data_IF_821479235085
#
_entry.id   IF_821479235085
#
_cell.length_a   1.000
_cell.length_b   1.000
_cell.length_c   1.000
_cell.angle_alpha   90.00
_cell.angle_beta   90.00
_cell.angle_gamma   90.00
#
_symmetry.space_group_name_H-M   'P 1'
#
loop_
_entity.id
_entity.type
_entity.pdbx_description
1 polymer ?
#
# COMPACT_ATOMS: atom_id res chain seq x y z
N UNK A 1 4.20 9.78 6.50
CA UNK A 1 3.80 8.07 7.06
C UNK A 1 2.38 7.29 6.56
N UNK A 2 1.18 8.06 6.75
CA UNK A 2 -0.55 7.26 6.94
C UNK A 2 -0.48 7.32 5.34
N UNK A 3 -0.11 8.09 4.41
CA UNK A 3 -0.07 8.36 2.34
C UNK A 3 0.73 6.51 2.26
N UNK A 4 1.75 6.60 3.32
CA UNK A 4 2.40 5.23 2.66
C UNK A 4 2.00 4.06 2.78
N UNK A 5 1.61 3.95 4.23
CA UNK A 5 0.41 2.31 4.68
C UNK A 5 -0.76 3.01 3.84
N UNK A 6 -0.99 3.73 3.22
CA UNK A 6 -2.22 3.76 2.31
C UNK A 6 -1.96 3.36 0.84
N UNK A 7 -0.72 4.01 0.07
CA UNK A 7 -1.22 3.75 -1.33
C UNK A 7 0.39 3.38 -1.84
N UNK A 8 1.05 2.61 -0.85
CA UNK A 8 2.13 1.27 -1.28
C UNK A 8 1.88 0.34 -0.44
N UNK A 9 0.95 0.06 0.54
CA UNK A 9 0.57 -1.24 0.89
C UNK A 9 1.97 -2.19 1.84
N UNK A 10 2.20 -0.63 2.76
CA UNK A 10 4.08 -1.12 3.53
C UNK A 10 3.18 -2.11 5.03
N UNK A 11 4.22 -2.82 6.05
CA UNK A 11 3.51 -3.55 7.04
C UNK A 11 3.92 -2.08 8.09
N UNK A 12 3.44 -2.15 9.05
CA UNK A 12 4.33 -0.95 9.89
C UNK A 12 5.53 -0.78 10.34
N UNK A 13 5.61 -2.67 10.68
CA UNK A 13 7.60 -2.65 10.71
C UNK A 13 8.21 -2.50 8.93
N UNK A 14 7.67 -2.48 7.93
CA UNK A 14 8.39 -2.43 6.74
C UNK A 14 8.46 -0.50 6.85
N UNK A 15 7.76 0.13 6.90
CA UNK A 15 7.86 1.65 7.18
C UNK A 15 8.89 2.05 7.83
N UNK A 16 8.78 1.49 9.72
CA UNK A 16 10.00 1.81 10.33
C UNK A 16 11.29 1.65 10.17
N UNK A 17 11.65 0.56 9.11
CA UNK A 17 13.30 0.39 8.71
C UNK A 17 13.19 0.63 7.42
N UNK A 18 12.33 1.56 6.37
CA UNK A 18 12.44 2.52 5.29
C UNK A 18 13.56 3.19 5.19
N UNK A 19 14.33 3.58 4.11
CA UNK A 19 16.12 4.23 4.36
C UNK A 19 15.16 5.45 3.51
N UNK A 20 15.94 6.52 3.29
CA UNK A 20 16.36 7.27 2.48
C UNK A 20 16.59 6.68 0.92
N UNK A 21 17.17 5.81 0.90
CA UNK A 21 17.64 5.42 -0.58
C UNK A 21 16.91 4.13 -1.22
N UNK A 22 15.91 4.01 -0.36
CA UNK A 22 14.34 3.28 -0.68
C UNK A 22 13.77 3.41 -1.61
N UNK A 23 13.75 5.30 -1.28
CA UNK A 23 12.82 5.66 -2.55
C UNK A 23 13.83 5.70 -4.21
N UNK A 24 13.13 5.06 -5.19
CA UNK A 24 13.39 5.22 -6.41
C UNK A 24 12.33 6.35 -6.79
N UNK A 25 12.44 7.34 -7.02
CA UNK A 25 11.89 8.26 -7.46
C UNK A 25 11.76 8.13 -9.17
N UNK A 26 12.73 8.00 -9.93
CA UNK A 26 12.99 7.54 -11.84
C UNK A 26 12.28 6.65 -11.78
N UNK A 27 11.97 5.81 -11.24
CA UNK A 27 11.08 4.07 -11.42
C UNK A 27 9.73 4.39 -10.97
N UNK A 28 9.19 5.68 -10.27
CA UNK A 28 8.44 5.71 -8.96
C UNK A 28 7.67 4.49 -8.09
N UNK A 29 8.83 3.33 -7.63
CA UNK A 29 9.13 2.68 -6.66
C UNK A 29 9.72 2.88 -5.71
N UNK A 30 9.47 2.36 -4.41
CA UNK A 30 9.40 1.85 -3.63
C UNK A 30 10.00 1.14 -2.88
N UNK A 31 11.30 0.70 -2.40
CA UNK A 31 11.99 -0.61 -2.15
C UNK A 31 11.63 -1.39 -0.71
N UNK A 32 10.88 -2.21 -0.65
CA UNK A 32 11.03 -2.92 0.87
C UNK A 32 12.12 -4.11 0.92
N UNK A 33 13.00 -3.86 1.75
CA UNK A 33 13.51 -4.75 2.32
C UNK A 33 12.91 -5.51 2.70
N UNK A 34 13.81 -6.96 2.83
CA UNK A 34 13.22 -8.41 3.14
C UNK A 34 11.72 -8.46 3.92
N UNK A 35 11.42 -8.80 2.83
CA UNK A 35 10.11 -9.52 3.67
C UNK A 35 10.30 -10.76 4.21
N UNK A 36 9.08 -11.43 4.32
CA UNK A 36 9.24 -12.97 5.14
C UNK A 36 10.12 -13.74 4.14
N UNK A 37 10.53 -14.33 4.22
CA UNK A 37 11.51 -15.09 3.05
C UNK A 37 13.22 -14.49 2.22
N UNK A 38 13.53 -13.51 2.90
CA UNK A 38 14.76 -12.56 2.69
C UNK A 38 14.88 -12.13 1.32
N UNK A 39 13.52 -12.01 0.74
CA UNK A 39 13.51 -11.50 -0.91
C UNK A 39 13.01 -10.19 -0.64
N UNK A 40 14.16 -8.96 -1.28
CA UNK A 40 13.42 -7.86 -1.35
C UNK A 40 12.27 -7.77 -2.46
N UNK A 41 11.37 -6.66 -1.76
CA UNK A 41 10.54 -6.70 -3.22
C UNK A 41 10.48 -4.98 -3.48
N UNK A 42 9.23 -4.55 -4.49
CA UNK A 42 8.89 -2.95 -5.17
C UNK A 42 7.47 -3.18 -5.31
N UNK A 43 7.28 -1.66 -4.35
CA UNK A 43 5.91 -1.15 -4.31
C UNK A 43 5.68 -0.03 -5.13
N UNK A 44 4.77 1.00 -5.29
CA UNK A 44 3.95 1.58 -5.42
C UNK A 44 4.53 2.74 -5.04
N UNK A 45 4.75 3.91 -5.60
CA UNK A 45 5.46 5.27 -5.38
C UNK A 45 4.11 5.98 -6.09
N UNK A 46 3.27 6.78 -4.77
CA UNK A 46 2.28 8.02 -6.49
C UNK A 46 3.09 8.83 -6.31
N UNK A 47 2.40 9.82 -7.03
CA UNK A 47 3.25 10.95 -7.67
C UNK A 47 3.26 12.20 -6.68
N UNK A 48 2.04 11.95 -6.19
CA UNK A 48 1.12 12.89 -5.24
C UNK A 48 2.82 12.98 -3.75
N UNK A 49 2.66 11.84 -3.47
CA UNK A 49 3.18 11.28 -2.35
C UNK A 49 4.78 11.26 -2.70
N UNK A 50 5.42 11.61 -4.10
CA UNK A 50 6.74 11.83 -4.69
C UNK A 50 6.88 13.05 -3.74
N UNK A 51 6.01 14.49 -4.47
CA UNK A 51 6.46 15.50 -4.08
C UNK A 51 6.73 16.19 -2.18
N UNK A 52 5.64 14.70 -1.71
CA UNK A 52 5.48 15.13 -0.21
C UNK A 52 7.05 14.83 0.57
N UNK A 53 7.30 13.43 -0.30
CA UNK A 53 8.80 12.88 0.51
C UNK A 53 9.76 13.94 -0.21
N UNK A 54 9.67 14.47 -1.19
CA UNK A 54 10.69 15.56 -1.71
C UNK A 54 11.18 16.96 -0.49
N UNK A 55 9.80 16.82 -0.18
CA UNK A 55 9.64 18.21 0.97
C UNK A 55 10.52 17.71 2.03
N UNK A 56 9.55 15.86 2.80
CA UNK A 56 10.04 15.81 3.87
C UNK A 56 11.51 15.71 3.95
N UNK A 57 12.25 15.27 2.84
CA UNK A 57 14.07 14.83 2.85
C UNK A 57 14.35 16.18 3.20
N UNK A 58 13.99 17.47 1.73
CA UNK A 58 14.85 19.06 2.54
C UNK A 58 14.18 19.23 3.95
N UNK A 59 13.14 19.15 4.29
CA UNK A 59 13.28 19.78 6.07
C UNK A 59 13.79 19.16 7.10
N UNK A 60 13.62 17.65 6.97
CA UNK A 60 14.38 16.78 8.09
C UNK A 60 15.04 15.89 7.54
N UNK A 61 15.91 16.13 6.47
CA UNK A 61 16.80 15.17 6.37
C UNK A 61 17.34 14.01 6.94
N UNK A 62 16.99 13.04 6.65
CA UNK A 62 16.87 11.72 7.46
C UNK A 62 18.02 11.01 6.84
N UNK A 63 19.05 10.87 7.49
CA UNK A 63 19.87 10.01 7.73
C UNK A 63 20.04 8.76 7.69
N UNK A 64 19.46 7.80 8.72
CA UNK A 64 19.37 6.48 8.63
C UNK A 64 18.15 5.91 8.35
N UNK A 65 17.65 5.96 9.02
CA UNK A 65 15.44 6.18 8.60
C UNK A 65 14.55 6.58 7.62
N UNK A 66 14.22 6.64 7.51
CA UNK A 66 13.31 7.44 6.69
C UNK A 66 12.20 8.27 7.34
N UNK A 67 11.93 7.75 8.24
CA UNK A 67 11.03 7.82 9.71
C UNK A 67 11.93 8.00 11.18
N UNK A 68 12.65 8.56 11.64
CA UNK A 68 13.52 8.98 12.74
C UNK A 68 12.81 10.09 13.69
N UNK A 69 13.70 9.92 14.96
CA UNK A 69 13.19 11.10 16.01
C UNK A 69 14.36 12.18 15.98
N UNK A 70 15.47 11.15 16.08
CA UNK A 70 16.78 11.90 16.16
C UNK A 70 17.65 10.57 15.17
N UNK A 71 18.79 11.21 14.71
CA UNK A 71 19.53 10.62 13.49
C UNK A 71 20.06 9.17 14.36
N UNK A 72 19.45 8.17 13.29
CA UNK A 72 20.02 6.43 13.92
C UNK A 72 18.78 6.09 14.98
N UNK A 73 17.76 7.18 15.01
CA UNK A 73 16.77 6.64 16.30
C UNK A 73 15.70 6.45 15.67
N UNK A 74 14.50 5.29 14.99
CA UNK A 74 13.27 5.05 14.43
C UNK A 74 12.36 5.52 15.08
N UNK A 75 11.80 5.96 14.62
CA UNK A 75 10.06 5.79 14.99
C UNK A 75 9.64 4.53 15.59
N UNK A 76 8.74 4.44 16.46
CA UNK A 76 8.10 3.09 17.31
C UNK A 76 6.79 3.29 16.23
N UNK A 77 6.58 1.63 16.73
CA UNK A 77 4.54 1.73 16.16
C UNK A 77 3.90 2.26 17.32
N UNK A 78 4.56 2.71 18.42
CA UNK A 78 3.76 3.40 19.40
C UNK A 78 3.40 4.90 18.75
N UNK A 79 4.19 5.78 18.27
CA UNK A 79 4.23 6.60 17.87
C UNK A 79 3.39 6.76 17.20
N UNK A 80 3.74 5.71 15.57
CA UNK A 80 2.44 5.97 14.44
C UNK A 80 1.24 5.73 14.70
N UNK A 81 0.98 4.77 15.55
CA UNK A 81 0.13 4.40 16.39
C UNK A 81 -0.98 5.48 16.67
N UNK A 82 -0.32 5.93 18.00
CA UNK A 82 -0.89 7.52 18.56
C UNK A 82 -0.99 8.57 18.27
N UNK A 83 -0.28 8.61 16.71
CA UNK A 83 -0.13 10.13 15.69
C UNK A 83 -1.40 9.79 14.68
N UNK A 84 -1.72 8.09 14.20
CA UNK A 84 -2.79 8.06 13.55
C UNK A 84 -4.21 8.10 14.28
N UNK A 85 -4.11 7.56 15.59
CA UNK A 85 -5.69 7.85 17.05
C UNK A 85 -6.02 9.43 16.34
N UNK A 86 -4.73 10.50 16.98
CA UNK A 86 -4.98 11.86 17.17
C UNK A 86 -5.45 12.60 15.69
N UNK A 87 -4.53 12.03 14.77
CA UNK A 87 -5.18 12.59 13.22
C UNK A 87 -6.66 12.12 12.89
N UNK A 88 -6.88 11.04 13.07
CA UNK A 88 -8.93 10.20 13.02
C UNK A 88 -9.41 10.93 13.86
N UNK A 89 -9.58 11.53 15.15
CA UNK A 89 -9.88 12.06 16.20
C UNK A 89 -10.22 13.87 15.43
N UNK A 90 -9.07 14.27 15.11
CA UNK A 90 -9.32 15.40 13.81
C UNK A 90 -10.27 15.44 12.95
N UNK A 91 -10.29 14.55 12.30
CA UNK A 91 -10.84 14.23 11.04
C UNK A 91 -12.39 13.54 11.21
N UNK A 92 -12.72 13.60 12.41
CA UNK A 92 -14.15 13.05 12.82
C UNK A 92 -14.59 11.34 12.35
N UNK A 93 -13.20 11.01 12.38
CA UNK A 93 -13.47 9.24 12.28
C UNK A 93 -13.48 8.90 13.39
N UNK A 94 -14.83 8.31 13.24
CA UNK A 94 -15.66 7.46 14.67
C UNK A 94 -15.18 6.10 15.00
N UNK A 95 -14.82 5.46 13.41
CA UNK A 95 -14.53 3.78 13.34
C UNK A 95 -13.14 3.93 14.20
N UNK A 96 -12.65 2.60 14.63
CA UNK A 96 -11.43 2.04 15.00
C UNK A 96 -10.50 2.21 13.90
N UNK A 97 -9.33 2.85 13.97
CA UNK A 97 -8.44 3.10 12.73
C UNK A 97 -7.04 2.80 13.40
N UNK A 98 -6.17 1.68 13.10
CA UNK A 98 -4.78 1.57 13.24
C UNK A 98 -3.82 1.27 11.92
N UNK A 99 -2.62 1.34 12.09
CA UNK A 99 -1.42 1.11 10.43
C UNK A 99 -2.36 0.54 10.02
N UNK A 100 -2.66 -1.54 10.45
CA UNK A 100 -3.14 -2.06 9.52
C UNK A 100 -4.25 -2.34 8.74
N UNK A 101 -5.60 -1.34 9.39
CA UNK A 101 -6.17 -0.66 8.21
C UNK A 101 -5.92 0.01 7.09
N UNK A 102 -5.29 1.17 7.02
CA UNK A 102 -4.42 1.66 5.36
C UNK A 102 -4.09 0.69 4.50
N UNK A 103 -3.42 -0.15 5.27
CA UNK A 103 -2.90 -1.69 4.46
C UNK A 103 -3.68 -2.68 3.70
N UNK A 104 -4.98 -2.56 4.62
CA UNK A 104 -5.93 -3.19 4.35
C UNK A 104 -6.53 -2.50 3.05
N UNK A 105 -7.27 -0.98 3.05
CA UNK A 105 -7.63 -0.15 2.32
C UNK A 105 -6.86 -0.51 1.33
N UNK A 106 -5.47 -0.27 0.99
CA UNK A 106 -4.72 -0.33 -0.17
C UNK A 106 -5.23 -1.15 -1.25
N UNK A 107 -5.23 -2.45 -0.37
CA UNK A 107 -5.55 -3.98 -0.77
C UNK A 107 -6.62 -3.91 -1.33
N UNK A 108 -7.99 -3.37 -0.95
CA UNK A 108 -9.53 -3.66 -1.05
C UNK A 108 -9.37 -2.62 -2.49
N UNK A 109 -9.11 -1.01 -2.38
CA UNK A 109 -9.36 0.01 -3.00
C UNK A 109 -8.61 -1.05 -3.92
N UNK A 110 -7.67 -1.42 -4.50
CA UNK A 110 -6.14 -1.76 -5.71
C UNK A 110 -7.75 -3.17 -6.28
N UNK A 111 -7.68 -3.91 -5.94
CA UNK A 111 -8.87 -5.06 -6.59
C UNK A 111 -10.54 -4.42 -6.61
N UNK A 112 -10.90 -3.56 -6.15
CA UNK A 112 -12.22 -2.46 -6.69
C UNK A 112 -11.88 -1.77 -7.79
N UNK A 113 -10.37 -1.52 -7.86
CA UNK A 113 -10.37 -0.80 -9.36
C UNK A 113 -9.58 -2.09 -10.38
N UNK A 114 -10.14 -3.47 -10.05
CA UNK A 114 -10.19 -4.35 -11.01
C UNK A 114 -8.27 -4.50 -11.09
N UNK A 115 -7.55 -4.38 -10.26
CA UNK A 115 -6.03 -5.13 -10.24
C UNK A 115 -5.97 -6.50 -10.24
N UNK A 116 -5.16 -7.75 -10.74
CA UNK A 116 -5.23 -8.41 -10.72
C UNK A 116 -4.61 -8.99 -9.35
N UNK A 117 -5.11 -10.02 -8.25
CA UNK A 117 -4.74 -10.36 -7.24
C UNK A 117 -3.99 -11.05 -6.66
N UNK A 118 -2.72 -11.62 -7.89
CA UNK A 118 -1.22 -11.52 -8.03
C UNK A 118 -0.50 -10.45 -7.84
N UNK A 119 -0.62 -9.18 -8.55
CA UNK A 119 -0.20 -8.09 -8.11
C UNK A 119 -0.30 -7.40 -7.26
N UNK A 120 -1.76 -7.83 -6.88
CA UNK A 120 -1.91 -7.09 -5.15
C UNK A 120 -1.00 -7.93 -3.99
N UNK A 121 -0.85 -9.07 -4.34
CA UNK A 121 -0.31 -10.09 -3.08
C UNK A 121 1.03 -9.80 -3.66
N UNK A 122 1.72 -9.30 -4.57
CA UNK A 122 3.43 -9.27 -4.77
C UNK A 122 3.48 -7.54 -4.52
N UNK A 123 2.67 -7.00 -4.75
CA UNK A 123 3.14 -5.49 -3.39
C UNK A 123 3.08 -5.84 -2.57
N UNK A 124 2.02 -6.40 -2.04
CA UNK A 124 2.27 -6.67 -0.46
C UNK A 124 2.86 -7.22 0.35
N UNK A 125 3.37 -8.30 -0.59
CA UNK A 125 5.00 -8.87 -0.44
C UNK A 125 3.81 -10.15 0.51
N UNK A 126 2.80 -10.98 0.46
CA UNK A 126 2.21 -11.71 1.02
C UNK A 126 2.65 -13.66 0.44
N UNK A 127 3.44 -13.84 1.16
CA UNK A 127 3.87 -15.42 1.18
C UNK A 127 2.69 -17.02 1.43
N UNK A 128 1.58 -16.13 2.00
CA UNK A 128 0.81 -17.21 2.15
C UNK A 128 -0.85 -17.25 2.04
N UNK A 129 -1.56 -18.02 1.12
CA UNK A 129 -2.65 -17.78 0.49
C UNK A 129 -3.81 -17.15 1.51
N UNK A 130 -3.77 -17.63 2.91
CA UNK A 130 -5.18 -17.79 3.96
C UNK A 130 -4.97 -15.50 4.45
N UNK A 131 -4.27 -15.03 4.05
CA UNK A 131 -4.23 -13.69 4.31
C UNK A 131 -5.67 -13.19 2.92
N UNK A 132 -5.48 -13.91 1.86
CA UNK A 132 -5.70 -13.25 0.52
C UNK A 132 -7.30 -14.14 0.33
N UNK A 133 -7.56 -15.02 1.14
CA UNK A 133 -9.00 -15.05 0.94
C UNK A 133 -10.29 -14.11 1.41
N UNK A 134 -9.80 -13.49 2.70
CA UNK A 134 -10.59 -11.83 3.06
C UNK A 134 -10.77 -11.10 1.53
N UNK A 135 -9.87 -11.10 0.75
CA UNK A 135 -9.79 -10.52 -0.35
C UNK A 135 -11.03 -11.25 -1.49
N UNK A 136 -11.10 -12.07 -1.70
CA UNK A 136 -11.59 -12.47 -2.88
C UNK A 136 -13.25 -12.42 -2.48
N UNK A 137 -13.35 -12.36 -1.18
CA UNK A 137 -14.91 -12.37 -1.05
C UNK A 137 -15.51 -10.88 -1.82
N UNK A 138 -14.40 -9.90 -1.71
CA UNK A 138 -14.89 -8.02 -1.68
C UNK A 138 -14.78 -8.67 -3.48
N UNK A 139 -14.01 -9.00 -4.26
CA UNK A 139 -14.07 -8.91 -6.04
C UNK A 139 -14.97 -10.05 -5.95
N UNK A 140 -15.74 -10.66 -5.37
CA UNK A 140 -17.15 -11.48 -5.78
C UNK A 140 -18.29 -10.86 -6.81
N UNK A 141 -18.15 -9.40 -5.80
CA UNK A 141 -18.79 -8.32 -6.09
C UNK A 141 -18.76 -7.71 -7.77
N UNK A 142 -17.58 -8.08 -8.33
CA UNK A 142 -17.46 -7.53 -9.46
C UNK A 142 -17.21 -9.46 -10.64
N UNK A 143 -18.21 -10.02 -10.14
CA UNK A 143 -18.36 -11.42 -11.12
C UNK A 143 -19.77 -10.76 -11.59
N UNK A 144 -20.20 -9.76 -11.23
CA UNK A 144 -21.47 -9.71 -12.26
C UNK A 144 -21.01 -8.86 -13.25
N UNK A 145 -19.94 -8.07 -13.19
CA UNK A 145 -19.04 -7.34 -14.52
C UNK A 145 -18.54 -7.37 -15.43
N UNK A 146 -17.95 -9.03 -14.88
CA UNK A 146 -17.26 -10.18 -16.39
C UNK A 146 -18.37 -10.45 -17.22
N UNK A 147 -17.72 -10.34 -18.71
CA UNK A 147 -18.26 -10.68 -19.28
C UNK A 147 -18.23 -12.04 -19.88
N UNK A 148 -18.69 -12.90 -20.09
CA UNK A 148 -18.32 -14.83 -20.66
C UNK A 148 -17.73 -13.85 -21.78
N UNK A 149 -16.90 -15.00 -22.24
CA UNK A 149 -15.95 -15.40 -23.03
C UNK A 149 -16.85 -15.76 -24.30
N UNK A 150 -17.84 -16.11 -24.10
CA UNK A 150 -19.09 -16.77 -25.30
C UNK A 150 -19.90 -15.50 -25.26
N UNK A 151 -19.88 -14.40 -24.78
CA UNK A 151 -20.77 -13.02 -24.94
C UNK A 151 -20.18 -12.15 -26.34
N UNK A 152 -18.45 -12.08 -25.95
CA UNK A 152 -17.83 -11.41 -27.46
C UNK A 152 -18.01 -12.55 -28.40
N UNK A 153 -17.84 -13.58 -28.42
CA UNK A 153 -18.15 -14.38 -29.33
C UNK A 153 -19.67 -14.29 -30.03
N UNK A 154 -20.55 -14.49 -29.63
CA UNK A 154 -21.95 -14.24 -30.20
C UNK A 154 -22.51 -12.62 -30.18
N UNK A 155 -21.73 -11.48 -29.77
CA UNK A 155 -22.28 -10.19 -30.07
C UNK A 155 -21.54 -9.85 -30.92
N UNK A 156 -20.55 -10.39 -31.69
CA UNK A 156 -20.03 -9.80 -33.05
C UNK A 156 -21.10 -10.32 -34.55
N UNK A 157 -22.16 -11.09 -34.36
CA UNK A 157 -23.11 -11.74 -35.64
C UNK A 157 -24.36 -10.70 -35.92
N UNK A 158 -24.33 -9.85 -34.80
CA UNK A 158 -25.82 -8.72 -35.19
C UNK A 158 -25.07 -7.47 -35.85
N UNK A 159 -23.98 -7.08 -36.21
CA UNK A 159 -23.81 -6.09 -37.03
C UNK A 159 -23.57 -6.32 -38.21
N UNK A 160 -24.11 -6.86 -39.29
CA UNK A 160 -24.39 -6.53 -40.84
C UNK A 160 -25.60 -6.37 -41.12
#
# INVERSE_FOLDING_TARGET
>A
MFSILYSAGLRISELLELKPGDINESRSLIRVRQGKGKKDRYTLLSKPLMKKLTEYNRLYKPKVWLFEHRPGEPFTESIVSKRLKAAAREAGITKRIYPHLLRHSFATHLLEQGTDIKIVKELMGHNNIKTTERYVHIADTFKSNIKSPLDDLLMEEDEV
#
